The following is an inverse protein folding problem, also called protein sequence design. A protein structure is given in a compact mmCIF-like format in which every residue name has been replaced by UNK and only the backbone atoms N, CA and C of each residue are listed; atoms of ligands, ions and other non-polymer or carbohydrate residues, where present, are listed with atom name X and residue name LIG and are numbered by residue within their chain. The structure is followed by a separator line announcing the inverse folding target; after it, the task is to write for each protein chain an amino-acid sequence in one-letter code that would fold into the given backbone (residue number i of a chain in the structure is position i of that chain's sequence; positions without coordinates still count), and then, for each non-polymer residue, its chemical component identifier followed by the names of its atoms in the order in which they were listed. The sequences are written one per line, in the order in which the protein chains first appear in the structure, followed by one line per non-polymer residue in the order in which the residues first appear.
data_IF_026227810373
#
_entry.id   IF_026227810373
#
_cell.length_a   1.000
_cell.length_b   1.000
_cell.length_c   1.000
_cell.angle_alpha   90.00
_cell.angle_beta   90.00
_cell.angle_gamma   90.00
#
_symmetry.space_group_name_H-M   'P 1'
#
loop_
_entity.id
_entity.type
_entity.pdbx_description
1 polymer ?
#
# COMPACT_ATOMS: atom_id res chain seq x y z
N UNK A 1 11.70 -61.04 -42.38
CA UNK A 1 10.51 -61.41 -41.67
C UNK A 1 9.70 -59.87 -41.57
N UNK A 2 8.38 -60.28 -41.94
CA UNK A 2 7.37 -61.48 -41.32
C UNK A 2 6.95 -61.97 -40.20
N UNK A 3 5.72 -61.53 -39.57
CA UNK A 3 4.17 -61.40 -39.90
C UNK A 3 3.33 -61.08 -38.85
N UNK A 4 2.41 -60.42 -38.72
CA UNK A 4 0.93 -60.41 -39.61
C UNK A 4 0.20 -59.30 -39.26
N UNK A 5 -1.00 -58.90 -39.72
CA UNK A 5 -2.20 -58.89 -40.32
C UNK A 5 -3.29 -59.72 -39.57
N UNK A 6 -4.39 -59.43 -39.20
CA UNK A 6 -5.19 -58.36 -39.50
C UNK A 6 -6.50 -58.34 -37.50
N UNK A 7 -7.22 -57.60 -37.47
CA UNK A 7 -7.34 -56.49 -38.29
C UNK A 7 -9.14 -56.83 -37.91
N UNK A 8 -10.15 -55.76 -38.00
CA UNK A 8 -11.65 -55.37 -38.62
C UNK A 8 -12.82 -55.92 -37.34
N UNK A 9 -13.91 -55.44 -37.35
CA UNK A 9 -14.90 -54.06 -38.13
C UNK A 9 -16.11 -54.00 -37.23
N UNK A 10 -16.55 -52.60 -37.48
CA UNK A 10 -18.19 -52.25 -36.80
C UNK A 10 -18.65 -52.56 -35.43
N UNK A 11 -19.93 -52.06 -34.85
CA UNK A 11 -20.32 -50.89 -35.72
C UNK A 11 -21.58 -49.99 -34.76
N UNK A 12 -22.16 -49.01 -35.14
CA UNK A 12 -23.75 -48.92 -34.23
C UNK A 12 -23.54 -48.09 -32.70
N UNK A 13 -24.00 -46.59 -32.70
CA UNK A 13 -25.24 -46.23 -31.84
C UNK A 13 -26.49 -46.73 -31.84
N UNK A 14 -27.72 -46.73 -30.94
CA UNK A 14 -27.42 -45.66 -30.33
C UNK A 14 -27.53 -45.53 -28.53
N UNK A 15 -28.66 -44.31 -28.04
CA UNK A 15 -29.02 -44.63 -26.24
C UNK A 15 -28.76 -43.37 -25.95
N UNK A 16 -29.97 -42.43 -25.63
CA UNK A 16 -29.87 -41.65 -24.43
C UNK A 16 -30.64 -41.50 -23.17
N UNK A 17 -30.69 -41.54 -21.72
CA UNK A 17 -30.79 -41.62 -20.56
C UNK A 17 -30.50 -40.64 -19.98
N UNK A 18 -32.15 -40.32 -19.15
CA UNK A 18 -31.78 -39.06 -17.93
C UNK A 18 -31.62 -40.03 -16.68
N UNK A 19 -30.94 -39.04 -15.73
CA UNK A 19 -31.19 -39.13 -14.73
C UNK A 19 -32.49 -38.64 -13.82
N UNK A 20 -32.76 -39.60 -13.00
CA UNK A 20 -34.15 -40.28 -12.29
C UNK A 20 -34.20 -38.17 -11.24
N UNK A 21 -35.62 -38.16 -10.15
CA UNK A 21 -35.80 -37.33 -9.52
C UNK A 21 -35.18 -37.91 -8.17
N UNK A 22 -34.67 -37.31 -6.93
CA UNK A 22 -34.78 -38.33 -5.55
C UNK A 22 -36.56 -37.91 -4.66
N UNK A 23 -36.61 -38.76 -4.41
CA UNK A 23 -37.93 -38.69 -3.52
C UNK A 23 -37.95 -37.82 -1.86
N UNK A 24 -38.69 -37.41 -1.47
CA UNK A 24 -39.26 -37.21 -0.12
C UNK A 24 -39.79 -37.77 0.69
N UNK A 25 -39.66 -37.97 1.86
CA UNK A 25 -40.35 -38.14 3.02
C UNK A 25 -39.77 -38.19 4.07
N UNK A 26 -39.98 -37.65 5.61
CA UNK A 26 -41.03 -37.39 5.66
C UNK A 26 -41.51 -37.47 7.55
N UNK A 27 -41.37 -36.51 8.42
CA UNK A 27 -42.37 -36.41 10.13
C UNK A 27 -40.84 -36.74 11.01
N UNK A 28 -40.86 -36.81 12.33
CA UNK A 28 -41.90 -35.88 13.33
C UNK A 28 -41.47 -35.65 14.85
N UNK A 29 -41.67 -34.08 15.42
CA UNK A 29 -41.63 -34.68 16.88
C UNK A 29 -40.55 -34.34 17.65
N UNK A 30 -40.95 -33.22 18.30
CA UNK A 30 -40.62 -32.82 19.88
C UNK A 30 -39.27 -33.59 20.71
N UNK A 31 -38.73 -32.56 21.56
CA UNK A 31 -37.66 -32.48 22.66
C UNK A 31 -38.34 -31.17 23.08
N UNK A 32 -39.01 -31.19 24.29
CA UNK A 32 -38.98 -30.08 25.37
C UNK A 32 -37.93 -30.04 26.35
N UNK A 33 -37.12 -28.90 26.15
CA UNK A 33 -36.73 -28.75 27.94
C UNK A 33 -37.34 -26.89 28.36
N UNK A 34 -36.85 -26.58 29.66
CA UNK A 34 -37.47 -24.97 30.20
C UNK A 34 -36.00 -24.79 31.17
N UNK A 35 -35.89 -23.43 30.38
CA UNK A 35 -35.71 -22.64 31.54
C UNK A 35 -34.64 -22.75 32.90
N UNK A 36 -34.08 -22.12 33.54
CA UNK A 36 -34.04 -21.07 33.77
C UNK A 36 -32.85 -19.78 33.44
N UNK A 37 -32.56 -18.20 33.79
CA UNK A 37 -33.37 -17.43 33.99
C UNK A 37 -32.89 -16.42 34.89
N UNK A 38 -32.49 -15.21 34.90
CA UNK A 38 -31.61 -14.32 35.45
C UNK A 38 -32.27 -13.65 36.17
N UNK A 39 -31.53 -13.91 37.48
CA UNK A 39 -32.24 -12.85 38.75
C UNK A 39 -31.59 -11.48 38.60
N UNK A 40 -32.40 -10.80 39.38
CA UNK A 40 -31.73 -9.05 39.51
C UNK A 40 -31.53 -8.93 40.71
N UNK A 41 -30.55 -7.92 40.91
CA UNK A 41 -30.16 -7.76 42.77
C UNK A 41 -28.57 -6.82 42.45
N UNK A 42 -28.80 -5.95 42.92
CA UNK A 42 -29.33 -4.89 43.44
C UNK A 42 -28.94 -4.29 45.24
N UNK A 43 -28.07 -3.77 45.02
CA UNK A 43 -26.59 -3.43 46.33
C UNK A 43 -25.60 -2.05 45.70
N UNK A 44 -26.37 -1.00 46.26
CA UNK A 44 -25.84 0.28 46.27
C UNK A 44 -25.32 0.66 47.43
N UNK A 45 -24.29 1.49 47.61
CA UNK A 45 -23.64 2.59 48.47
C UNK A 45 -22.50 3.26 47.92
N UNK A 46 -22.72 4.25 47.97
CA UNK A 46 -21.90 5.57 47.83
C UNK A 46 -20.76 5.71 49.12
N UNK A 47 -19.60 6.42 48.94
CA UNK A 47 -18.82 7.08 50.02
C UNK A 47 -17.90 7.54 49.37
N UNK A 48 -18.19 8.87 48.94
CA UNK A 48 -17.04 9.92 48.57
C UNK A 48 -16.19 10.04 49.31
N UNK A 49 -14.93 10.45 49.50
CA UNK A 49 -14.46 11.99 50.01
C UNK A 49 -13.29 12.31 49.03
N UNK A 50 -12.79 13.55 48.92
CA UNK A 50 -11.67 14.09 48.53
C UNK A 50 -11.39 15.09 49.46
N UNK A 51 -10.38 15.50 49.43
CA UNK A 51 -9.67 16.82 50.12
C UNK A 51 -7.96 16.91 49.90
N UNK A 52 -7.58 18.08 49.12
CA UNK A 52 -6.56 18.74 48.92
C UNK A 52 -6.93 20.50 49.32
N UNK A 53 -6.47 21.82 49.51
CA UNK A 53 -4.70 21.56 49.59
C UNK A 53 -3.78 22.07 50.25
N UNK A 54 -2.53 22.14 50.35
CA UNK A 54 -1.54 23.30 51.28
C UNK A 54 -0.95 24.67 50.81
N UNK A 55 -0.55 25.49 51.38
CA UNK A 55 -0.53 26.82 50.93
C UNK A 55 0.44 27.40 52.08
N UNK A 56 1.70 28.20 52.15
CA UNK A 56 1.80 29.00 50.59
C UNK A 56 3.41 30.09 50.88
N UNK A 57 4.20 30.44 49.80
CA UNK A 57 5.37 30.96 50.06
C UNK A 57 6.09 31.32 48.94
N UNK A 58 6.65 32.37 48.88
CA UNK A 58 7.20 33.25 47.55
C UNK A 58 8.63 34.17 48.15
N UNK A 59 9.27 34.06 47.47
CA UNK A 59 10.60 34.71 47.04
C UNK A 59 11.37 35.44 47.90
N UNK A 60 12.72 36.70 47.60
CA UNK A 60 13.60 36.14 46.76
C UNK A 60 15.10 37.00 47.18
N UNK A 61 16.07 36.14 46.36
CA UNK A 61 17.08 36.63 47.32
C UNK A 61 18.94 36.62 45.91
N UNK A 62 19.12 37.60 45.62
CA UNK A 62 20.59 37.99 44.52
C UNK A 62 21.49 36.42 44.48
N UNK A 63 22.33 36.55 43.89
CA UNK A 63 22.92 38.06 42.72
C UNK A 63 23.98 37.85 42.02
N UNK A 64 24.06 38.21 41.04
CA UNK A 64 25.48 38.31 40.10
C UNK A 64 25.37 39.62 39.46
N UNK A 65 26.42 39.99 38.86
CA UNK A 65 27.07 41.68 38.96
C UNK A 65 27.07 41.70 37.71
N UNK A 66 26.72 43.28 37.36
CA UNK A 66 27.02 43.91 36.00
C UNK A 66 28.65 44.48 35.65
N UNK A 67 28.72 44.39 34.48
CA UNK A 67 28.24 45.88 33.45
C UNK A 67 29.02 45.56 32.13
N UNK A 68 28.72 45.86 31.12
CA UNK A 68 28.16 46.88 30.89
C UNK A 68 27.59 46.64 28.99
N UNK A 69 26.50 47.53 28.88
CA UNK A 69 26.10 47.54 27.23
C UNK A 69 27.24 47.70 26.30
N UNK A 70 26.79 47.00 24.98
CA UNK A 70 27.16 48.57 23.59
C UNK A 70 26.04 48.16 22.92
N UNK A 71 25.13 48.98 22.56
CA UNK A 71 23.95 49.17 21.13
C UNK A 71 24.84 48.25 20.11
N UNK A 72 23.84 47.65 19.20
CA UNK A 72 22.02 47.50 18.99
C UNK A 72 22.47 48.41 17.58
N UNK A 73 21.72 47.47 16.25
CA UNK A 73 21.93 48.07 15.30
C UNK A 73 20.89 47.04 14.27
N UNK A 74 20.30 47.13 14.43
CA UNK A 74 18.83 45.83 13.68
C UNK A 74 18.07 46.46 12.27
N UNK A 75 18.40 44.98 11.63
CA UNK A 75 18.21 45.47 10.26
C UNK A 75 16.56 44.20 10.23
N UNK A 76 15.76 44.29 9.32
CA UNK A 76 15.06 43.71 9.31
C UNK A 76 15.14 41.98 8.88
N UNK A 77 14.72 40.99 9.72
CA UNK A 77 15.10 39.64 8.87
C UNK A 77 13.37 39.93 8.00
N UNK A 78 13.67 40.28 6.79
CA UNK A 78 12.77 39.55 6.03
C UNK A 78 12.84 37.96 6.02
N UNK A 79 11.73 37.47 5.72
CA UNK A 79 10.91 35.97 6.25
C UNK A 79 11.78 35.14 5.36
N UNK A 80 12.66 34.44 6.10
CA UNK A 80 13.29 33.08 5.62
C UNK A 80 12.14 32.44 5.03
N UNK A 81 11.94 32.20 3.34
CA UNK A 81 11.22 31.31 2.84
C UNK A 81 11.71 30.05 3.27
N UNK A 82 11.03 29.20 4.22
CA UNK A 82 11.31 27.74 4.14
C UNK A 82 10.77 27.16 3.01
N UNK A 83 11.86 26.44 2.74
CA UNK A 83 12.33 25.23 1.02
C UNK A 83 10.69 24.86 1.13
N UNK A 84 9.74 24.80 0.57
CA UNK A 84 9.06 23.82 0.34
C UNK A 84 9.63 22.06 0.25
N UNK A 85 10.23 22.22 -0.60
CA UNK A 85 11.16 20.32 -0.78
C UNK A 85 11.42 20.05 1.12
N UNK A 86 10.58 19.04 1.32
CA UNK A 86 11.16 18.45 2.42
C UNK A 86 12.47 17.58 2.09
N UNK A 87 14.00 18.22 2.30
CA UNK A 87 15.22 17.35 2.43
C UNK A 87 14.44 15.83 4.05
N UNK A 88 14.79 14.93 3.43
CA UNK A 88 14.41 13.42 4.29
C UNK A 88 13.80 13.70 5.88
N UNK A 89 12.83 13.66 5.76
CA UNK A 89 11.98 14.40 6.81
C UNK A 89 12.88 13.22 8.20
N UNK A 90 12.69 14.07 8.96
CA UNK A 90 13.46 13.53 10.08
C UNK A 90 12.41 12.78 11.30
N UNK A 91 11.20 13.31 11.04
CA UNK A 91 9.79 12.43 11.93
C UNK A 91 8.75 12.86 10.92
N UNK A 92 7.71 11.87 11.39
CA UNK A 92 6.48 11.92 10.57
C UNK A 92 5.62 12.57 11.97
N UNK A 93 4.73 13.71 11.59
CA UNK A 93 3.79 14.30 12.71
C UNK A 93 2.31 14.11 12.27
N UNK A 94 0.95 14.66 13.00
CA UNK A 94 0.08 14.32 12.55
C UNK A 94 0.08 15.04 11.60
N UNK A 95 0.34 16.44 11.45
CA UNK A 95 0.27 17.20 9.96
C UNK A 95 0.87 16.71 8.67
N UNK A 96 1.54 15.70 8.99
CA UNK A 96 1.90 15.14 7.86
C UNK A 96 1.26 14.18 7.41
N UNK A 97 0.30 13.22 7.95
CA UNK A 97 -0.52 12.11 7.65
C UNK A 97 -1.32 11.95 6.36
N UNK A 98 -1.80 13.53 6.35
CA UNK A 98 -2.78 13.70 4.94
C UNK A 98 -1.86 13.71 3.85
N UNK A 99 -0.78 14.50 3.83
CA UNK A 99 0.29 14.25 2.83
C UNK A 99 0.65 12.84 2.42
N UNK A 100 0.75 12.25 3.68
CA UNK A 100 1.71 11.13 3.33
C UNK A 100 0.95 10.23 2.50
N UNK A 101 -0.41 10.29 3.20
CA UNK A 101 -2.05 9.42 2.09
C UNK A 101 -1.91 9.78 0.33
N UNK A 102 -1.92 10.84 0.35
CA UNK A 102 -2.06 12.09 -1.10
C UNK A 102 -0.64 11.44 -1.94
N UNK A 103 0.17 11.24 -1.07
CA UNK A 103 1.73 10.89 -1.67
C UNK A 103 1.57 9.12 -2.52
N UNK A 104 1.34 8.62 -1.10
CA UNK A 104 0.60 7.49 -1.45
C UNK A 104 0.05 6.37 -2.28
N UNK A 105 -1.29 7.35 -2.84
CA UNK A 105 -2.43 7.30 -3.58
C UNK A 105 -1.65 7.25 -5.51
N UNK A 106 -0.21 8.11 -5.55
CA UNK A 106 0.26 8.49 -6.43
C UNK A 106 1.14 7.27 -6.96
N UNK A 107 1.17 6.59 -6.09
CA UNK A 107 2.44 5.48 -5.98
C UNK A 107 1.37 4.00 -6.46
N UNK A 108 0.39 4.19 -6.58
CA UNK A 108 -0.74 2.81 -6.82
C UNK A 108 -1.89 3.93 -7.34
N UNK A 109 -2.16 4.32 -8.50
CA UNK A 109 -3.58 4.87 -9.44
C UNK A 109 -4.53 4.40 -9.54
N UNK A 110 -4.66 2.74 -9.72
CA UNK A 110 -5.10 2.16 -9.47
C UNK A 110 -6.70 2.27 -8.31
N UNK A 111 -6.50 1.90 -7.11
CA UNK A 111 -7.22 2.04 -5.76
C UNK A 111 -8.26 2.96 -5.74
N UNK A 112 -9.30 2.91 -5.52
CA UNK A 112 -10.06 3.69 -5.18
C UNK A 112 -9.75 4.17 -3.49
N UNK A 113 -10.27 5.47 -3.34
CA UNK A 113 -10.33 6.23 -2.28
C UNK A 113 -10.85 5.47 -1.06
N UNK A 114 -11.22 4.69 -0.75
CA UNK A 114 -12.25 4.35 0.32
C UNK A 114 -11.61 4.31 1.66
N UNK A 115 -12.49 4.68 2.51
CA UNK A 115 -12.12 5.21 3.94
C UNK A 115 -11.28 5.67 4.12
N UNK A 116 -10.22 6.93 3.20
CA UNK A 116 -9.47 7.81 3.13
C UNK A 116 -8.94 8.95 3.84
N UNK A 117 -10.56 9.36 4.56
CA UNK A 117 -10.55 10.32 6.01
C UNK A 117 -10.42 9.66 7.11
N UNK A 118 -11.22 8.28 7.35
CA UNK A 118 -11.65 7.99 8.53
C UNK A 118 -9.68 7.29 8.93
N UNK A 119 -8.96 7.02 7.54
CA UNK A 119 -7.40 6.56 7.52
C UNK A 119 -6.59 7.63 8.31
N UNK A 120 -6.49 8.52 7.76
CA UNK A 120 -6.03 9.59 7.99
C UNK A 120 -6.28 9.76 9.50
N UNK A 121 -7.56 10.22 9.23
CA UNK A 121 -8.00 10.97 10.86
C UNK A 121 -7.45 9.76 11.89
N UNK A 122 -7.49 8.73 11.72
CA UNK A 122 -7.23 7.92 13.10
C UNK A 122 -5.86 7.51 12.82
N UNK A 123 -4.74 7.48 12.37
CA UNK A 123 -2.87 7.71 11.77
C UNK A 123 -2.90 9.01 12.31
N UNK A 124 -3.68 10.38 12.11
CA UNK A 124 -3.22 11.23 12.67
C UNK A 124 -3.85 10.99 14.53
N UNK A 125 -4.80 10.44 14.65
CA UNK A 125 -4.81 10.65 15.98
C UNK A 125 -3.63 9.97 17.09
N UNK A 126 -3.23 8.54 16.63
CA UNK A 126 -2.55 7.68 17.01
C UNK A 126 -1.19 8.55 17.19
N UNK A 127 -0.71 9.19 16.41
CA UNK A 127 0.45 9.86 16.36
C UNK A 127 0.48 11.38 17.51
N UNK A 128 -1.00 12.03 17.07
CA UNK A 128 -0.90 12.77 18.30
C UNK A 128 -0.95 11.90 20.21
N UNK A 129 -1.03 10.67 20.17
CA UNK A 129 -1.43 10.18 20.95
C UNK A 129 0.03 9.30 21.36
N UNK A 130 0.28 8.91 21.03
CA UNK A 130 1.87 8.31 20.86
C UNK A 130 3.08 9.16 20.86
N UNK A 131 2.90 10.29 20.16
CA UNK A 131 4.24 11.83 19.53
C UNK A 131 4.77 11.06 18.09
N UNK A 132 5.45 12.34 17.31
CA UNK A 132 5.91 11.90 16.27
C UNK A 132 7.11 10.67 15.92
N UNK A 133 6.12 9.77 14.99
CA UNK A 133 7.50 9.01 14.41
C UNK A 133 8.46 9.49 13.94
N UNK A 134 9.67 8.72 15.03
CA UNK A 134 10.94 9.51 14.10
C UNK A 134 10.83 8.29 12.98
N UNK A 135 11.70 9.36 11.89
CA UNK A 135 12.13 8.68 10.38
C UNK A 135 13.51 8.74 9.72
N UNK A 136 14.54 7.01 9.72
CA UNK A 136 15.17 6.80 9.58
C UNK A 136 16.06 6.27 8.75
N UNK A 137 16.93 6.69 7.82
CA UNK A 137 17.63 5.73 6.66
C UNK A 137 17.85 4.60 7.22
N UNK A 138 18.35 3.10 6.66
CA UNK A 138 18.52 2.21 7.00
C UNK A 138 20.23 2.10 7.97
N UNK A 139 21.43 3.02 7.15
CA UNK A 139 22.34 3.43 7.55
C UNK A 139 22.72 4.33 8.84
N UNK A 140 21.67 4.30 9.30
CA UNK A 140 21.50 5.49 10.19
C UNK A 140 21.57 4.75 11.98
N UNK A 141 20.50 2.96 11.48
CA UNK A 141 20.51 2.71 13.10
C UNK A 141 21.97 1.54 12.95
N UNK A 142 22.19 0.58 13.99
CA UNK A 142 23.06 -0.53 14.31
C UNK A 142 22.45 -1.68 13.01
N UNK A 143 23.31 -1.94 12.75
CA UNK A 143 23.57 -2.91 11.21
C UNK A 143 23.03 -3.81 11.57
N UNK A 144 23.23 -4.48 13.07
CA UNK A 144 22.38 -5.66 13.51
C UNK A 144 20.92 -5.86 14.27
N UNK A 145 20.56 -4.56 14.46
CA UNK A 145 18.86 -4.80 14.98
C UNK A 145 18.14 -4.86 13.71
N UNK A 146 16.83 -6.26 14.60
CA UNK A 146 15.70 -6.24 13.58
C UNK A 146 15.16 -5.70 13.28
N UNK A 147 14.49 -5.58 11.97
CA UNK A 147 13.25 -5.11 11.27
C UNK A 147 12.41 -5.49 10.53
N UNK A 148 11.16 -5.58 10.57
CA UNK A 148 10.11 -6.48 9.12
C UNK A 148 9.59 -5.36 8.62
N UNK A 149 9.09 -5.84 7.07
CA UNK A 149 8.49 -5.18 6.31
C UNK A 149 7.13 -4.90 6.89
N UNK A 150 6.39 -3.91 6.71
CA UNK A 150 4.38 -4.18 7.07
C UNK A 150 3.98 -3.54 5.70
N UNK A 151 2.38 -4.01 5.69
CA UNK A 151 1.58 -3.47 4.61
C UNK A 151 0.38 -4.22 4.78
N UNK A 152 -0.51 -3.53 4.02
CA UNK A 152 -1.60 -4.29 3.97
C UNK A 152 -2.23 -5.14 2.51
N UNK A 153 -2.36 -6.37 3.04
CA UNK A 153 -2.77 -7.41 1.74
C UNK A 153 -4.39 -7.54 2.09
N UNK A 154 -4.37 -8.23 0.26
CA UNK A 154 -6.12 -7.98 -0.10
C UNK A 154 -6.65 -6.61 -0.50
N UNK A 155 -8.12 -6.80 -0.27
CA UNK A 155 -8.53 -5.81 -0.91
C UNK A 155 -9.05 -4.44 -0.15
N UNK A 156 -8.59 -3.18 -0.71
CA UNK A 156 -9.02 -1.82 0.26
C UNK A 156 -10.47 -2.06 0.30
N UNK A 157 -11.18 -2.66 -0.78
CA UNK A 157 -12.72 -1.99 -0.74
C UNK A 157 -13.13 -3.25 0.69
N UNK A 158 -12.26 -4.48 0.90
CA UNK A 158 -12.70 -5.13 2.39
C UNK A 158 -12.20 -4.31 3.68
N UNK A 159 -11.16 -4.18 3.49
CA UNK A 159 -10.52 -3.00 4.42
C UNK A 159 -11.28 -1.60 4.94
N UNK A 160 -12.28 -1.22 3.91
CA UNK A 160 -13.69 -0.01 3.96
C UNK A 160 -14.48 -0.60 4.74
N UNK A 161 -15.47 -1.78 4.44
CA UNK A 161 -16.66 -2.25 5.17
C UNK A 161 -15.75 -3.11 6.17
N UNK A 162 -14.77 -3.61 6.60
CA UNK A 162 -14.04 -4.40 8.13
C UNK A 162 -13.19 -3.31 8.28
N UNK A 163 -12.94 -2.08 8.67
CA UNK A 163 -11.75 -1.68 9.20
C UNK A 163 -11.13 -1.94 10.51
N UNK A 164 -9.69 -1.42 10.63
CA UNK A 164 -8.90 -1.98 11.65
C UNK A 164 -9.49 -1.58 13.17
N UNK A 165 -9.26 -2.64 13.64
CA UNK A 165 -9.47 -2.42 15.27
C UNK A 165 -8.48 -1.47 16.15
N UNK A 166 -7.05 -1.37 15.28
CA UNK A 166 -6.22 -0.70 16.03
C UNK A 166 -4.71 -1.27 15.96
N UNK A 167 -4.72 -2.90 16.28
CA UNK A 167 -3.64 -3.53 16.92
C UNK A 167 -3.41 -4.36 15.79
N UNK A 168 -4.14 -4.79 14.87
CA UNK A 168 -3.65 -5.89 13.98
C UNK A 168 -1.97 -5.48 13.29
N UNK A 169 -1.57 -4.76 13.00
CA UNK A 169 -0.30 -4.43 12.53
C UNK A 169 0.63 -4.40 13.24
N UNK A 170 0.71 -3.68 14.42
CA UNK A 170 1.83 -4.03 15.80
C UNK A 170 1.54 -5.20 16.48
N UNK A 171 0.48 -6.03 16.32
CA UNK A 171 0.23 -8.07 17.17
C UNK A 171 0.59 -8.69 15.90
N UNK A 172 0.52 -8.36 14.60
CA UNK A 172 1.34 -8.92 13.53
C UNK A 172 2.74 -8.75 13.24
N UNK A 173 3.51 -7.79 14.03
CA UNK A 173 5.02 -7.98 14.32
C UNK A 173 5.35 -8.44 15.81
N UNK A 174 4.38 -8.34 16.82
CA UNK A 174 4.64 -9.08 18.46
C UNK A 174 4.23 -10.63 17.87
N UNK A 175 3.95 -11.12 17.09
CA UNK A 175 4.05 -12.65 16.42
C UNK A 175 5.00 -12.89 15.49
N UNK A 176 5.49 -12.41 15.12
CA UNK A 176 6.91 -12.33 13.99
C UNK A 176 7.64 -12.47 15.09
N UNK A 177 8.07 -11.21 16.40
CA UNK A 177 9.34 -11.34 16.71
C UNK A 177 9.45 -12.40 18.39
N UNK A 178 7.73 -13.01 18.40
CA UNK A 178 7.80 -14.53 18.43
C UNK A 178 8.30 -15.66 18.23
N UNK A 179 8.33 -15.65 16.99
CA UNK A 179 8.52 -16.75 15.98
C UNK A 179 10.23 -16.54 15.75
N UNK A 180 10.56 -15.28 15.27
CA UNK A 180 11.93 -15.00 15.10
C UNK A 180 12.75 -15.27 16.55
N UNK A 181 12.34 -14.91 17.38
CA UNK A 181 12.99 -15.12 18.72
C UNK A 181 14.12 -13.62 19.36
N UNK A 182 13.03 -12.40 18.83
CA UNK A 182 13.46 -10.93 18.80
C UNK A 182 13.41 -10.17 18.58
N UNK A 183 13.18 -8.94 19.31
CA UNK A 183 12.45 -7.56 18.92
C UNK A 183 13.09 -6.90 17.51
N UNK A 184 11.90 -6.26 17.26
CA UNK A 184 12.40 -5.23 15.61
C UNK A 184 12.56 -4.28 16.38
N UNK A 185 14.06 -3.68 15.87
CA UNK A 185 14.25 -2.15 16.81
C UNK A 185 13.79 -1.16 15.40
N UNK A 186 13.22 -1.30 14.22
CA UNK A 186 12.54 -0.93 13.23
C UNK A 186 11.66 -1.19 12.45
N UNK A 187 10.54 -0.69 12.18
CA UNK A 187 9.76 -0.94 10.94
C UNK A 187 9.88 0.08 9.57
N UNK A 188 9.56 -0.94 8.49
CA UNK A 188 9.65 -0.31 7.05
C UNK A 188 8.12 -0.62 6.22
N UNK A 189 7.81 0.02 5.17
CA UNK A 189 6.71 -0.36 4.21
C UNK A 189 7.48 -1.20 3.19
N UNK A 190 6.48 -2.58 3.36
CA UNK A 190 6.90 -3.46 2.01
C UNK A 190 6.45 -2.58 0.80
N UNK A 191 6.01 -1.65 0.55
CA UNK A 191 5.71 -0.92 -0.46
C UNK A 191 5.27 0.46 -0.22
N UNK A 192 5.44 1.78 -0.17
CA UNK A 192 5.40 3.07 -0.08
C UNK A 192 4.36 2.80 -0.71
N UNK A 193 2.97 2.59 -0.75
CA UNK A 193 1.85 3.33 -1.56
C UNK A 193 0.74 2.41 -1.16
N UNK A 194 -0.50 3.52 -1.78
CA UNK A 194 -1.70 2.98 -1.37
C UNK A 194 -2.13 3.29 0.59
N UNK A 195 -3.21 2.40 0.99
CA UNK A 195 -2.62 2.32 2.56
C UNK A 195 -2.01 1.64 3.07
N UNK A 196 -1.54 1.08 2.40
CA UNK A 196 -0.04 0.00 2.70
C UNK A 196 1.22 0.67 3.05
N UNK A 197 1.31 1.99 2.41
CA UNK A 197 1.70 3.15 3.29
C UNK A 197 1.41 3.35 4.77
N UNK A 198 0.44 3.04 5.28
CA UNK A 198 -0.39 3.99 6.68
C UNK A 198 -0.25 2.90 7.58
N UNK A 199 0.25 1.38 7.05
CA UNK A 199 0.46 -0.01 7.83
C UNK A 199 1.53 0.44 8.58
N UNK A 200 2.69 0.80 8.12
CA UNK A 200 4.15 0.71 9.09
C UNK A 200 3.82 2.27 9.46
N UNK A 201 3.56 2.98 9.31
CA UNK A 201 3.49 4.25 10.01
C UNK A 201 2.47 4.16 11.52
N UNK A 202 1.69 3.20 11.53
CA UNK A 202 0.52 3.22 12.17
C UNK A 202 1.36 1.97 13.19
N UNK A 203 1.86 0.83 13.09
CA UNK A 203 2.82 0.12 13.40
C UNK A 203 4.29 0.60 14.18
N UNK A 204 4.67 1.75 13.37
CA UNK A 204 5.72 2.14 13.69
C UNK A 204 5.42 3.27 15.41
N UNK A 205 4.30 3.76 15.33
CA UNK A 205 3.55 4.35 16.74
C UNK A 205 3.22 3.80 17.64
N UNK A 206 2.64 2.87 17.51
CA UNK A 206 2.37 1.90 18.57
C UNK A 206 2.99 1.03 19.31
N UNK A 207 4.10 0.58 18.46
CA UNK A 207 4.95 0.06 18.77
C UNK A 207 6.59 0.64 19.52
N UNK A 208 6.75 1.91 19.22
CA UNK A 208 7.17 2.93 19.71
C UNK A 208 8.62 2.72 19.07
N UNK A 209 8.67 2.29 17.80
CA UNK A 209 10.19 1.98 17.03
C UNK A 209 10.25 3.44 16.08
N UNK A 210 11.29 3.09 15.20
CA UNK A 210 11.25 4.24 14.52
C UNK A 210 10.91 3.75 12.77
N UNK A 211 10.34 4.34 12.08
CA UNK A 211 10.23 3.63 10.40
C UNK A 211 11.31 4.24 9.69
N UNK A 212 11.60 3.13 8.90
CA UNK A 212 13.07 2.99 8.09
C UNK A 212 12.02 4.33 6.95
N UNK A 213 12.99 5.25 6.29
CA UNK A 213 13.24 5.79 4.92
C UNK A 213 13.12 4.92 3.91
N UNK A 214 12.59 4.02 3.71
CA UNK A 214 13.14 2.98 2.21
C UNK A 214 11.83 1.92 2.39
N UNK A 215 12.17 1.72 0.95
CA UNK A 215 10.80 0.15 1.05
C UNK A 215 10.94 -0.60 0.28
N UNK A 216 10.34 -1.71 -0.18
CA UNK A 216 10.71 -3.00 -1.22
C UNK A 216 10.30 -3.18 -2.26
N UNK A 217 9.44 -1.75 -3.22
CA UNK A 217 8.87 -1.91 -4.05
C UNK A 217 8.88 -0.28 -5.28
N UNK A 218 9.08 0.84 -4.68
CA UNK A 218 8.76 2.09 -4.73
C UNK A 218 7.59 2.32 -5.47
N UNK A 219 6.94 1.63 -5.38
CA UNK A 219 5.47 1.90 -6.12
C UNK A 219 4.68 0.28 -5.70
N UNK A 220 3.30 0.53 -6.04
CA UNK A 220 2.84 -1.61 -5.65
C UNK A 220 3.36 -2.13 -6.37
N UNK A 221 3.31 -3.68 -6.35
CA UNK A 221 3.03 -4.74 -7.22
C UNK A 221 2.23 -5.79 -6.70
N UNK A 222 1.98 -6.74 -7.68
CA UNK A 222 0.88 -7.79 -7.64
C UNK A 222 0.97 -8.98 -6.28
N UNK A 223 2.22 -9.21 -6.10
CA UNK A 223 2.66 -10.34 -5.26
C UNK A 223 4.03 -9.88 -3.77
N UNK A 224 3.74 -10.52 -2.67
CA UNK A 224 4.95 -10.13 -1.66
C UNK A 224 6.49 -10.23 -2.12
N UNK A 225 6.42 -11.23 -3.00
CA UNK A 225 8.54 -11.29 -3.04
C UNK A 225 8.04 -10.31 -4.50
N UNK A 226 7.68 -9.88 -4.78
CA UNK A 226 7.82 -8.51 -6.16
C UNK A 226 8.79 -7.42 -5.40
N UNK A 227 9.74 -7.74 -4.89
CA UNK A 227 10.44 -6.55 -4.35
C UNK A 227 12.12 -6.61 -4.45
N UNK A 228 12.78 -5.16 -4.39
CA UNK A 228 14.47 -5.19 -4.56
C UNK A 228 14.88 -5.85 -3.40
N UNK A 229 14.27 -6.49 -1.98
CA UNK A 229 14.60 -6.81 -1.47
C UNK A 229 15.04 -8.46 -1.74
N UNK A 230 13.56 -9.06 -2.45
CA UNK A 230 13.78 -10.36 -2.87
C UNK A 230 14.51 -10.19 -3.94
N UNK A 231 14.80 -9.79 -4.73
CA UNK A 231 16.10 -9.59 -5.79
C UNK A 231 17.77 -9.34 -5.18
N UNK A 232 17.68 -8.38 -3.88
CA UNK A 232 18.52 -8.67 -3.28
C UNK A 232 19.20 -9.68 -2.23
N UNK A 233 18.39 -10.74 -2.46
CA UNK A 233 18.58 -12.13 -1.48
C UNK A 233 17.83 -11.97 -0.73
N UNK A 234 17.11 -11.14 -0.06
CA UNK A 234 16.50 -11.37 1.45
C UNK A 234 15.21 -11.72 1.26
N UNK A 235 14.95 -13.12 2.11
CA UNK A 235 13.65 -14.00 2.48
C UNK A 235 12.73 -13.29 2.79
N UNK A 236 12.37 -13.21 1.75
CA UNK A 236 10.32 -12.96 2.04
C UNK A 236 9.30 -13.49 3.85
N UNK A 237 9.74 -14.71 4.17
CA UNK A 237 9.79 -15.35 5.39
C UNK A 237 10.85 -15.76 6.20
N UNK A 238 9.99 -15.66 7.49
CA UNK A 238 8.94 -16.20 8.02
C UNK A 238 8.14 -14.64 7.79
N UNK A 239 6.75 -14.99 7.08
CA UNK A 239 5.94 -13.92 7.19
C UNK A 239 4.21 -14.03 8.42
N UNK A 240 3.85 -13.11 9.19
CA UNK A 240 2.67 -13.23 9.75
C UNK A 240 1.69 -12.47 9.24
N UNK A 241 0.28 -13.17 8.81
CA UNK A 241 -1.00 -11.91 8.18
C UNK A 241 -1.93 -12.02 9.28
N UNK A 242 -2.29 -11.22 10.00
CA UNK A 242 -3.40 -10.69 10.87
C UNK A 242 -4.33 -9.66 10.44
N UNK A 243 -5.81 -10.87 10.62
CA UNK A 243 -7.31 -10.04 10.08
C UNK A 243 -7.77 -9.15 11.23
N UNK A 244 -8.72 -8.48 10.88
CA UNK A 244 -9.74 -7.69 11.82
C UNK A 244 -10.12 -8.71 13.29
N UNK A 245 -10.76 -9.11 12.97
CA UNK A 245 -11.00 -10.30 13.98
C UNK A 245 -10.17 -10.98 15.07
N UNK A 246 -8.90 -10.71 14.35
CA UNK A 246 -7.97 -11.08 15.79
C UNK A 246 -6.82 -12.46 15.36
N UNK A 247 -7.42 -13.30 14.29
CA UNK A 247 -6.85 -14.40 13.65
C UNK A 247 -5.80 -14.20 12.88
N UNK A 248 -4.62 -15.19 12.93
CA UNK A 248 -3.71 -14.55 12.46
C UNK A 248 -3.30 -15.99 11.94
N UNK A 249 -2.43 -15.98 10.61
CA UNK A 249 -1.81 -16.87 10.03
C UNK A 249 -0.55 -16.46 10.05
N UNK A 250 0.93 -17.56 10.29
CA UNK A 250 2.14 -17.55 9.75
C UNK A 250 2.32 -18.52 8.80
N UNK A 251 3.36 -17.84 7.33
CA UNK A 251 3.53 -18.54 6.93
C UNK A 251 4.70 -18.97 6.91
N UNK A 252 5.58 -20.15 6.68
CA UNK A 252 7.23 -20.53 6.75
C UNK A 252 6.98 -21.37 5.12
N UNK A 253 7.74 -20.79 3.95
CA UNK A 253 7.80 -21.33 2.59
C UNK A 253 8.93 -21.02 2.17
N UNK A 254 10.14 -21.96 1.98
CA UNK A 254 11.49 -21.79 1.56
C UNK A 254 11.42 -20.84 -0.14
N UNK A 255 9.75 -21.28 -0.93
CA UNK A 255 9.76 -20.46 -2.02
C UNK A 255 8.86 -19.78 -1.96
N UNK A 256 9.44 -18.33 -2.29
CA UNK A 256 8.25 -16.71 -2.09
C UNK A 256 7.61 -17.22 -2.61
N UNK A 257 7.27 -17.36 -4.29
CA UNK A 257 5.97 -18.09 -4.93
C UNK A 257 5.23 -18.64 -4.56
N UNK A 258 5.86 -19.81 -3.27
CA UNK A 258 4.68 -20.52 -2.43
C UNK A 258 4.27 -20.04 -1.21
N UNK A 259 5.22 -19.07 -0.90
CA UNK A 259 4.47 -18.23 0.49
C UNK A 259 3.47 -17.26 -0.23
N UNK A 260 3.59 -16.67 -1.59
CA UNK A 260 2.22 -15.88 -2.23
C UNK A 260 1.23 -16.57 -2.45
N UNK A 261 1.28 -17.82 -2.84
CA UNK A 261 0.36 -18.88 -3.22
C UNK A 261 0.06 -19.25 -1.82
N UNK A 262 0.34 -19.23 -0.66
CA UNK A 262 -0.02 -20.08 0.76
C UNK A 262 -1.03 -18.37 1.30
N UNK A 263 -0.08 -16.76 1.06
CA UNK A 263 -0.89 -15.65 1.51
C UNK A 263 -2.38 -15.81 0.93
N UNK A 264 -2.66 -15.84 -0.57
CA UNK A 264 -3.77 -15.67 -1.11
C UNK A 264 -4.53 -16.24 -0.93
N UNK A 265 -5.32 -17.38 -0.39
CA UNK A 265 -6.37 -17.89 0.34
C UNK A 265 -6.68 -17.52 1.58
N UNK A 266 -5.60 -17.06 2.26
CA UNK A 266 -5.52 -16.74 3.86
C UNK A 266 -6.05 -15.23 3.80
N UNK A 267 -6.44 -14.52 3.04
CA UNK A 267 -6.22 -13.46 2.80
C UNK A 267 -8.26 -13.27 2.95
N UNK A 268 -9.16 -14.21 2.11
CA UNK A 268 -10.13 -14.45 1.56
C UNK A 268 -10.42 -14.98 3.16
N UNK A 269 -10.08 -15.79 3.67
CA UNK A 269 -10.13 -16.39 4.99
C UNK A 269 -10.29 -15.80 6.41
N UNK A 270 -9.62 -14.90 6.71
CA UNK A 270 -9.38 -13.54 7.26
C UNK A 270 -10.33 -11.95 7.22
N UNK A 271 -10.88 -12.59 6.32
CA UNK A 271 -11.87 -11.20 6.14
C UNK A 271 -12.07 -10.37 4.80
N UNK A 272 -11.28 -10.80 3.98
CA UNK A 272 -10.39 -9.89 2.53
C UNK A 272 -9.60 -8.99 2.25
N UNK A 273 -8.65 -8.73 3.51
CA UNK A 273 -7.67 -8.04 3.86
C UNK A 273 -7.25 -8.80 5.36
N UNK A 274 -5.69 -8.48 5.42
CA UNK A 274 -4.93 -8.78 6.43
C UNK A 274 -3.86 -7.88 6.75
N UNK A 275 -3.16 -7.37 8.25
CA UNK A 275 -2.19 -6.68 8.30
C UNK A 275 -1.09 -7.66 7.91
N UNK A 276 -0.06 -7.48 7.23
CA UNK A 276 1.19 -8.20 6.71
C UNK A 276 2.24 -7.36 7.51
N UNK A 277 2.92 -8.77 8.08
CA UNK A 277 4.52 -8.72 8.71
C UNK A 277 5.27 -9.37 8.05
N UNK A 278 6.59 -9.09 7.40
CA UNK A 278 7.16 -10.41 6.45
C UNK A 278 8.75 -9.92 6.71
N UNK A 279 9.55 -10.17 5.97
CA UNK A 279 11.10 -9.97 5.70
C UNK A 279 11.49 -9.78 6.97
N UNK A 280 11.80 -10.55 8.04
CA UNK A 280 12.02 -10.25 9.21
C UNK A 280 14.13 -10.21 8.97
N UNK A 281 14.91 -9.08 9.34
CA UNK A 281 16.20 -9.50 9.42
C UNK A 281 16.64 -8.19 9.54
N UNK A 282 18.63 -8.31 9.96
CA UNK A 282 19.27 -7.31 10.63
C UNK A 282 18.89 -5.97 9.31
N UNK A 283 18.90 -4.38 9.74
CA UNK A 283 18.68 -3.52 8.67
C UNK A 283 19.78 -3.06 8.30
N UNK A 284 21.17 -4.00 8.29
CA UNK A 284 22.38 -3.58 7.06
C UNK A 284 22.50 -4.59 5.74
N UNK A 285 20.70 -5.43 6.12
CA UNK A 285 21.23 -5.64 4.23
C UNK A 285 20.19 -5.08 3.86
N UNK A 286 19.15 -4.61 4.55
CA UNK A 286 17.99 -3.05 3.74
C UNK A 286 19.06 -2.43 3.12
N UNK A 287 20.42 -1.74 3.51
CA UNK A 287 21.62 -0.57 3.10
C UNK A 287 21.85 -1.07 1.32
N UNK A 288 21.24 -2.51 1.14
CA UNK A 288 22.01 -2.97 -0.39
C UNK A 288 20.47 -3.82 -1.24
N UNK A 289 19.46 -3.70 -0.19
CA UNK A 289 18.47 -4.08 -1.23
C UNK A 289 17.07 -3.74 -0.56
N UNK A 290 16.53 -2.46 0.12
CA UNK A 290 15.73 -1.45 0.08
C UNK A 290 15.55 -0.43 -1.01
N UNK A 291 14.53 0.22 -1.43
CA UNK A 291 15.11 1.37 -2.16
C UNK A 291 14.97 2.61 -1.12
N UNK A 292 15.90 3.49 -0.98
CA UNK A 292 15.89 4.50 -0.31
C UNK A 292 15.27 5.88 -0.07
N UNK A 293 14.73 6.70 0.58
CA UNK A 293 13.85 7.44 0.31
C UNK A 293 12.23 7.77 -0.30
N UNK A 294 11.63 6.38 0.09
CA UNK A 294 10.31 6.52 -0.52
C UNK A 294 9.40 7.31 0.69
N UNK A 295 9.71 6.75 1.79
CA UNK A 295 8.65 7.21 2.78
C UNK A 295 8.81 9.20 2.63
N UNK A 296 10.29 9.40 2.91
CA UNK A 296 9.98 10.78 2.55
C UNK A 296 9.78 11.96 0.79
N UNK A 297 9.86 10.81 0.10
CA UNK A 297 9.06 11.35 -0.69
C UNK A 297 7.56 10.73 -1.18
N UNK A 298 7.06 10.06 -0.40
CA UNK A 298 5.57 10.41 -0.64
C UNK A 298 5.45 11.83 0.07
N UNK A 299 5.66 12.60 1.44
CA UNK A 299 5.13 13.32 2.41
C UNK A 299 5.62 14.71 1.14
N UNK A 300 6.48 14.76 0.41
CA UNK A 300 6.95 15.52 -0.31
C UNK A 300 5.80 15.69 -2.10
N UNK A 301 5.57 14.05 -2.73
CA UNK A 301 4.57 14.44 -3.43
C UNK A 301 3.05 14.58 -3.01
N UNK A 302 2.71 14.36 -2.06
CA UNK A 302 1.30 14.34 -1.73
C UNK A 302 1.20 15.96 -1.20
N UNK A 303 2.23 16.77 -0.37
CA UNK A 303 2.15 18.31 -0.32
C UNK A 303 1.77 18.81 -1.36
N UNK A 304 2.46 18.48 -2.43
CA UNK A 304 2.37 19.44 -3.87
C UNK A 304 1.05 18.91 -4.47
N UNK A 305 0.51 17.71 -4.44
CA UNK A 305 -0.59 17.50 -4.85
C UNK A 305 -1.90 17.73 -4.25
N UNK A 306 -1.58 18.41 -3.46
CA UNK A 306 -2.33 19.15 -1.93
C UNK A 306 -2.93 20.45 -2.06
N UNK A 307 -1.78 20.81 -2.94
CA UNK A 307 -1.47 22.64 -3.42
C UNK A 307 -2.28 22.96 -4.71
N UNK A 308 -3.26 23.33 -4.77
CA UNK A 308 -4.11 23.81 -6.38
C UNK A 308 -3.37 24.01 -7.41
N UNK A 309 -3.30 23.66 -8.31
CA UNK A 309 -2.74 24.60 -9.65
C UNK A 309 -2.92 23.74 -11.04
N UNK A 310 -2.26 24.59 -11.80
CA UNK A 310 -2.54 24.15 -13.55
C UNK A 310 -2.06 23.21 -13.40
N UNK A 311 -2.69 21.84 -14.38
CA UNK A 311 -1.88 21.08 -14.67
C UNK A 311 -0.54 20.80 -14.93
N UNK A 312 0.20 21.71 -15.96
CA UNK A 312 0.99 21.96 -16.80
C UNK A 312 2.20 21.95 -15.75
N UNK A 313 2.00 23.18 -14.31
CA UNK A 313 2.41 23.54 -13.29
C UNK A 313 3.10 22.30 -12.27
N UNK A 314 1.75 21.84 -12.15
CA UNK A 314 1.76 19.94 -11.01
C UNK A 314 2.63 19.02 -11.54
N UNK A 315 2.44 18.54 -13.00
CA UNK A 315 2.77 18.16 -13.71
C UNK A 315 4.84 18.37 -13.80
N UNK A 316 4.87 19.46 -14.23
CA UNK A 316 6.33 20.37 -14.04
C UNK A 316 7.17 20.16 -12.60
N UNK A 317 6.08 20.53 -11.85
CA UNK A 317 6.78 20.08 -9.87
C UNK A 317 6.98 18.32 -9.84
N UNK A 318 6.41 17.54 -10.18
CA UNK A 318 6.04 16.19 -10.10
C UNK A 318 7.39 15.60 -10.81
N UNK A 319 7.61 16.13 -12.23
CA UNK A 319 9.08 15.58 -12.64
C UNK A 319 10.15 16.48 -11.97
N UNK A 320 10.19 17.37 -11.50
CA UNK A 320 11.42 17.60 -10.46
C UNK A 320 11.87 16.46 -9.22
N UNK A 321 10.65 16.05 -8.54
CA UNK A 321 10.42 14.92 -7.65
C UNK A 321 11.18 14.21 -7.90
N UNK A 322 10.23 13.39 -8.72
CA UNK A 322 10.02 11.87 -9.20
C UNK A 322 10.50 11.38 -11.09
N UNK A 323 10.82 12.13 -11.83
CA UNK A 323 11.16 12.12 -13.27
C UNK A 323 9.67 11.90 -14.05
N UNK A 324 8.68 12.37 -13.33
CA UNK A 324 7.10 11.98 -14.04
C UNK A 324 7.54 12.59 -15.47
N UNK A 325 7.53 12.04 -16.46
CA UNK A 325 6.86 12.89 -18.03
C UNK A 325 5.31 12.60 -18.24
N UNK A 326 5.05 13.20 -19.11
CA UNK A 326 3.76 13.79 -19.87
C UNK A 326 4.07 12.45 -21.16
N UNK A 327 3.10 11.62 -21.85
CA UNK A 327 3.06 11.04 -22.72
C UNK A 327 2.66 12.01 -24.08
N UNK A 328 1.51 12.43 -23.36
CA UNK A 328 0.38 13.17 -24.33
C UNK A 328 -1.06 13.57 -23.52
N UNK A 329 -1.61 14.17 -24.11
CA UNK A 329 -2.96 15.26 -23.47
C UNK A 329 -3.86 14.63 -24.75
N UNK A 330 -5.12 14.10 -23.79
CA UNK A 330 -5.94 13.71 -25.13
C UNK A 330 -7.26 13.77 -23.88
N UNK A 331 -8.63 13.21 -24.58
CA UNK A 331 -9.96 12.81 -24.38
C UNK A 331 -10.08 11.19 -24.05
N UNK A 332 -10.32 10.92 -23.18
CA UNK A 332 -11.00 9.29 -23.66
C UNK A 332 -12.35 9.31 -24.70
N UNK A 333 -11.65 8.38 -25.13
CA UNK A 333 -12.72 8.40 -26.29
C UNK A 333 -13.40 7.07 -26.10
N UNK A 334 -12.81 5.85 -25.71
CA UNK A 334 -13.31 4.69 -25.01
C UNK A 334 -12.98 3.95 -24.18
N UNK A 335 -13.92 3.13 -23.07
CA UNK A 335 -13.51 2.32 -22.13
C UNK A 335 -13.81 1.19 -22.20
N UNK A 336 -12.91 -0.08 -22.68
CA UNK A 336 -13.09 -1.14 -23.06
C UNK A 336 -13.59 -2.29 -21.77
N UNK A 337 -14.68 -2.57 -20.83
CA UNK A 337 -14.50 -3.06 -19.94
C UNK A 337 -14.78 -5.00 -20.33
N UNK A 338 -13.81 -5.28 -20.67
CA UNK A 338 -13.83 -7.17 -20.76
C UNK A 338 -13.77 -7.78 -19.41
N UNK A 339 -15.03 -8.09 -19.09
CA UNK A 339 -14.76 -8.56 -17.22
C UNK A 339 -14.03 -10.17 -17.52
N UNK A 340 -12.72 -9.98 -17.30
CA UNK A 340 -11.66 -10.96 -17.48
C UNK A 340 -11.81 -11.38 -16.20
N UNK A 341 -12.05 -12.50 -16.11
CA UNK A 341 -12.93 -13.54 -15.00
C UNK A 341 -11.12 -13.20 -13.47
N UNK A 342 -10.76 -12.53 -13.03
CA UNK A 342 -10.04 -12.60 -11.77
C UNK A 342 -10.37 -11.93 -10.46
N UNK A 343 -11.17 -12.52 -9.90
CA UNK A 343 -12.03 -11.70 -8.92
C UNK A 343 -13.44 -11.73 -8.80
N UNK A 344 -13.97 -12.37 -8.41
CA UNK A 344 -15.90 -11.50 -8.65
C UNK A 344 -15.86 -10.37 -7.03
N UNK A 345 -15.15 -9.95 -6.43
CA UNK A 345 -15.14 -8.94 -5.24
C UNK A 345 -14.50 -8.06 -5.72
N UNK A 346 -13.66 -7.95 -6.86
CA UNK A 346 -13.51 -6.24 -7.45
C UNK A 346 -13.99 -5.78 -8.63
N UNK A 347 -14.55 -4.39 -8.37
CA UNK A 347 -14.86 -3.94 -9.43
C UNK A 347 -14.49 -3.82 -10.96
N UNK A 348 -15.39 -4.50 -11.98
CA UNK A 348 -14.41 -4.50 -13.31
C UNK A 348 -14.28 -3.23 -13.61
N UNK A 349 -12.71 -2.84 -13.69
CA UNK A 349 -12.18 -2.08 -14.39
C UNK A 349 -12.18 -2.07 -16.02
N UNK A 350 -11.78 -0.99 -16.88
CA UNK A 350 -11.92 -0.97 -17.85
C UNK A 350 -10.13 -1.83 -18.13
N UNK A 351 -10.42 -3.02 -19.44
CA UNK A 351 -9.66 -3.67 -19.75
C UNK A 351 -8.73 -2.79 -20.54
N UNK A 352 -8.96 -1.67 -21.19
CA UNK A 352 -8.15 -0.90 -22.03
C UNK A 352 -9.09 0.51 -22.09
N UNK A 353 -8.47 1.48 -22.09
CA UNK A 353 -8.46 3.00 -22.38
C UNK A 353 -8.06 3.71 -23.30
N UNK A 354 -9.28 3.95 -24.86
CA UNK A 354 -8.50 4.60 -25.83
C UNK A 354 -8.52 6.40 -25.60
N UNK A 355 -7.63 6.73 -25.82
CA UNK A 355 -7.53 8.40 -25.71
C UNK A 355 -6.88 9.32 -27.38
N UNK A 356 -7.80 9.79 -27.57
CA UNK A 356 -7.66 10.82 -28.59
C UNK A 356 -6.98 12.10 -28.26
N UNK A 357 -5.28 11.82 -28.58
CA UNK A 357 -4.72 13.16 -28.22
C UNK A 357 -5.18 14.34 -29.02
N UNK A 358 -4.99 15.72 -28.43
CA UNK A 358 -5.00 16.96 -29.31
C UNK A 358 -4.08 17.24 -30.42
N UNK A 359 -3.17 16.16 -30.63
CA UNK A 359 -2.13 16.41 -31.86
C UNK A 359 -2.87 15.14 -32.55
N UNK A 360 -3.68 14.68 -32.24
CA UNK A 360 -4.34 13.67 -33.73
C UNK A 360 -3.53 12.15 -33.33
N UNK A 361 -2.89 11.83 -32.58
CA UNK A 361 -2.28 10.89 -32.28
C UNK A 361 -3.41 9.71 -31.23
N UNK A 362 -3.45 8.64 -31.62
CA UNK A 362 -4.33 7.26 -30.70
C UNK A 362 -3.60 7.08 -29.44
N UNK A 363 -3.50 7.36 -28.11
CA UNK A 363 -2.99 6.22 -27.00
C UNK A 363 -3.99 5.54 -26.52
N UNK A 364 -3.16 3.73 -26.62
CA UNK A 364 -4.11 3.17 -25.63
C UNK A 364 -3.72 2.41 -25.02
N UNK A 365 -4.05 2.44 -23.98
CA UNK A 365 -3.81 1.99 -22.52
C UNK A 365 -3.98 0.18 -22.43
N UNK A 366 -3.47 -0.54 -22.10
CA UNK A 366 -3.49 -1.49 -21.58
C UNK A 366 -3.82 -1.95 -19.80
N UNK A 367 -4.67 -2.24 -19.31
CA UNK A 367 -5.06 -2.40 -17.95
C UNK A 367 -5.41 -3.37 -17.43
N UNK A 368 -5.01 -3.72 -15.93
CA UNK A 368 -5.61 -4.86 -14.80
C UNK A 368 -6.06 -4.61 -13.99
N UNK A 369 -4.88 -4.58 -12.42
CA UNK A 369 -5.02 -4.03 -11.45
C UNK A 369 -4.30 -2.53 -11.35
N UNK A 370 -4.13 -2.24 -12.53
CA UNK A 370 -2.93 -1.07 -12.89
C UNK A 370 -2.79 -1.17 -14.28
N UNK A 371 -2.12 0.25 -15.01
CA UNK A 371 -2.31 0.40 -16.20
C UNK A 371 -0.50 0.05 -16.20
N UNK A 372 -0.63 -1.43 -17.16
CA UNK A 372 0.72 -2.12 -17.60
C UNK A 372 1.43 -1.91 -19.26
N UNK A 373 0.34 -1.15 -19.36
CA UNK A 373 0.97 -0.70 -21.16
C UNK A 373 0.57 0.55 -21.37
N UNK A 374 1.25 1.49 -22.41
CA UNK A 374 0.73 2.64 -23.27
C UNK A 374 1.22 2.32 -24.57
N UNK A 375 0.06 2.22 -25.46
CA UNK A 375 0.79 2.41 -26.87
C UNK A 375 0.37 3.70 -27.60
N UNK A 376 1.12 4.31 -28.46
CA UNK A 376 0.95 5.54 -28.99
C UNK A 376 1.37 5.31 -30.94
N UNK A 377 -0.18 5.27 -31.67
CA UNK A 377 -0.35 4.84 -32.78
C UNK A 377 -0.02 3.44 -33.08
N UNK A 378 0.15 2.39 -31.86
CA UNK A 378 0.42 1.15 -32.19
C UNK A 378 1.85 1.13 -31.58
N UNK A 379 3.03 1.73 -31.51
CA UNK A 379 4.01 1.86 -30.92
C UNK A 379 4.35 1.83 -29.52
N UNK A 380 4.55 0.34 -28.64
CA UNK A 380 4.86 0.57 -27.07
C UNK A 380 5.75 1.97 -27.12
N UNK A 381 5.13 2.79 -26.16
CA UNK A 381 6.05 3.62 -25.53
C UNK A 381 6.17 4.15 -24.20
N UNK A 382 5.61 3.10 -23.33
CA UNK A 382 6.11 2.99 -21.67
C UNK A 382 5.12 1.75 -21.37
N UNK A 383 5.99 1.12 -20.36
CA UNK A 383 5.45 0.05 -19.58
C UNK A 383 5.62 -0.55 -18.00
N UNK A 384 5.02 -1.44 -17.84
CA UNK A 384 5.27 -2.06 -16.55
C UNK A 384 7.16 -2.40 -16.72
N UNK A 385 8.09 -2.04 -15.61
CA UNK A 385 8.01 -1.73 -14.49
C UNK A 385 7.47 0.13 -14.30
N UNK A 386 7.37 1.01 -15.24
CA UNK A 386 7.25 2.35 -15.03
C UNK A 386 5.44 2.20 -14.62
N UNK A 387 5.17 3.41 -13.55
CA UNK A 387 4.09 3.86 -13.07
C UNK A 387 3.12 4.74 -13.84
N UNK A 388 2.14 4.30 -14.55
CA UNK A 388 1.46 4.67 -15.42
C UNK A 388 0.08 5.24 -14.58
N UNK A 389 0.30 7.13 -14.60
CA UNK A 389 -1.03 7.82 -13.83
C UNK A 389 -1.56 8.21 -14.85
N UNK A 390 -2.62 8.51 -14.91
CA UNK A 390 -4.31 9.51 -15.56
C UNK A 390 -4.29 11.11 -14.82
N UNK A 391 -4.40 12.00 -14.88
CA UNK A 391 -4.24 13.44 -14.12
C UNK A 391 -5.34 14.42 -15.04
N UNK A 392 -6.60 14.45 -14.29
CA UNK A 392 -7.60 14.91 -14.86
C UNK A 392 -7.07 17.05 -14.99
N UNK A 393 -7.08 17.37 -15.81
CA UNK A 393 -7.24 18.75 -16.55
C UNK A 393 -7.63 19.75 -15.96
N UNK A 394 -8.98 19.02 -15.96
CA UNK A 394 -10.12 20.13 -16.01
C UNK A 394 -10.07 20.46 -14.23
N UNK A 395 -10.38 18.81 -13.59
CA UNK A 395 -10.45 18.75 -11.91
C UNK A 395 -9.09 19.19 -11.56
N UNK A 396 -7.86 18.93 -12.29
CA UNK A 396 -6.65 19.22 -11.48
C UNK A 396 -6.06 18.68 -10.68
N UNK A 397 -6.15 17.11 -10.76
CA UNK A 397 -6.28 16.19 -9.65
C UNK A 397 -5.75 14.75 -10.38
N UNK A 398 -5.32 13.76 -9.99
CA UNK A 398 -4.85 12.45 -10.49
C UNK A 398 -6.61 11.64 -10.22
N UNK A 399 -6.42 10.55 -11.76
CA UNK A 399 -8.08 10.24 -11.84
C UNK A 399 -8.01 8.58 -11.38
N UNK A 400 -8.48 7.97 -10.66
CA UNK A 400 -8.25 6.75 -9.97
C UNK A 400 -9.13 6.11 -11.18
N UNK A 401 -8.71 4.89 -11.64
CA UNK A 401 -8.90 4.13 -12.66
C UNK A 401 -10.45 3.53 -12.64
N UNK A 402 -11.26 3.15 -11.40
CA UNK A 402 -12.45 3.50 -11.41
C UNK A 402 -13.03 4.14 -11.24
N UNK A 403 -12.96 6.27 -11.54
CA UNK A 403 -13.26 6.65 -11.57
C UNK A 403 -13.66 7.12 -13.34
N UNK A 404 -13.08 6.64 -13.58
CA UNK A 404 -13.18 7.43 -15.43
C UNK A 404 -14.16 7.42 -16.64
N UNK A 405 -14.09 8.60 -16.97
CA UNK A 405 -15.39 8.43 -17.95
C UNK A 405 -14.88 9.47 -19.59
N UNK A 406 -15.83 8.29 -20.60
CA UNK A 406 -15.63 8.88 -21.83
C UNK A 406 -16.27 10.54 -22.18
N UNK A 407 -14.89 11.02 -22.92
CA UNK A 407 -15.10 12.97 -22.70
C UNK A 407 -14.25 13.31 -21.75
N UNK A 408 -13.50 12.60 -20.61
CA UNK A 408 -12.66 13.43 -19.63
C UNK A 408 -11.12 13.56 -20.36
N UNK A 409 -11.05 14.78 -19.78
CA UNK A 409 -9.72 15.24 -20.46
C UNK A 409 -8.61 15.22 -19.47
N UNK A 410 -7.52 14.26 -20.05
CA UNK A 410 -6.69 13.64 -19.35
C UNK A 410 -5.09 14.27 -19.66
N UNK A 411 -4.59 14.37 -19.34
CA UNK A 411 -2.45 14.15 -19.02
C UNK A 411 -2.45 12.22 -18.76
N UNK A 412 -1.53 11.06 -20.00
CA UNK A 412 -1.05 11.09 -19.44
C UNK A 412 0.27 10.58 -18.83
N UNK A 413 0.42 10.14 -17.43
CA UNK A 413 2.08 10.49 -17.22
C UNK A 413 2.67 9.36 -16.87
N UNK A 414 3.72 9.06 -16.94
CA UNK A 414 4.92 8.00 -16.95
C UNK A 414 5.96 8.67 -15.88
N UNK A 415 5.91 8.04 -15.02
CA UNK A 415 7.21 7.70 -13.85
C UNK A 415 8.31 6.77 -13.63
N UNK A 416 9.56 7.00 -13.88
CA UNK A 416 10.20 6.13 -14.25
C UNK A 416 10.12 4.68 -12.68
N UNK A 417 10.82 3.26 -12.72
CA UNK A 417 10.55 2.58 -11.73
C UNK A 417 12.37 3.32 -11.43
N UNK A 418 12.30 2.54 -10.40
CA UNK A 418 13.87 2.30 -9.71
C UNK A 418 15.01 1.80 -10.58
N UNK A 419 15.94 1.65 -10.70
CA UNK A 419 17.12 1.10 -11.55
C UNK A 419 17.40 0.08 -11.61
N UNK A 420 16.63 -0.74 -10.58
CA UNK A 420 17.17 -2.62 -10.12
C UNK A 420 15.52 -2.66 -11.12
N UNK A 421 14.67 -2.52 -11.57
CA UNK A 421 13.70 -2.72 -12.08
C UNK A 421 14.03 -2.93 -13.51
N UNK A 422 14.83 -2.10 -14.08
CA UNK A 422 15.35 -2.35 -15.22
C UNK A 422 16.39 -3.64 -15.85
N UNK A 423 16.92 -4.56 -14.53
CA UNK A 423 17.33 -5.87 -14.67
C UNK A 423 16.96 -6.58 -15.38
N UNK A 424 17.39 -7.54 -16.01
CA UNK A 424 16.81 -8.58 -16.62
C UNK A 424 16.03 -9.84 -15.98
N UNK A 425 16.22 -9.89 -14.74
CA UNK A 425 15.84 -10.70 -13.57
C UNK A 425 14.38 -9.82 -13.21
N UNK A 426 14.06 -8.59 -12.82
CA UNK A 426 13.20 -8.07 -12.42
C UNK A 426 12.30 -7.89 -13.53
N UNK A 427 13.06 -7.31 -14.30
CA UNK A 427 11.98 -7.44 -16.19
C UNK A 427 10.80 -8.99 -16.57
N UNK A 428 11.51 -10.24 -15.74
CA UNK A 428 10.88 -11.15 -15.65
C UNK A 428 9.84 -11.87 -14.57
N UNK A 429 9.70 -10.84 -13.80
CA UNK A 429 9.08 -10.48 -12.72
C UNK A 429 7.58 -9.92 -12.67
N UNK A 430 7.96 -8.19 -13.14
CA UNK A 430 7.52 -7.48 -13.16
C UNK A 430 7.22 -6.57 -14.68
N UNK A 431 7.94 -7.14 -15.58
CA UNK A 431 8.10 -6.66 -16.64
C UNK A 431 6.54 -6.76 -17.79
N UNK A 432 6.92 -6.17 -19.32
CA UNK A 432 5.52 -6.02 -19.58
C UNK A 432 5.21 -7.76 -20.13
N UNK A 433 5.91 -8.86 -19.68
CA UNK A 433 5.54 -10.11 -20.43
C UNK A 433 4.81 -11.11 -19.04
N UNK A 434 5.26 -10.44 -17.89
CA UNK A 434 4.18 -11.29 -16.96
C UNK A 434 2.94 -10.88 -16.95
N UNK A 435 2.38 -9.94 -17.72
CA UNK A 435 1.07 -8.63 -17.74
C UNK A 435 0.38 -9.79 -19.12
N UNK A 436 1.73 -10.37 -19.61
CA UNK A 436 1.23 -11.18 -21.08
C UNK A 436 1.44 -10.71 -22.60
N UNK A 437 2.21 -9.06 -21.95
CA UNK A 437 2.44 -8.70 -23.59
C UNK A 437 3.90 -8.95 -23.85
N UNK A 438 4.00 -9.24 -24.94
CA UNK A 438 5.27 -10.24 -25.49
C UNK A 438 6.21 -9.20 -26.15
N UNK A 439 6.89 -8.01 -25.60
CA UNK A 439 7.29 -7.05 -26.04
C UNK A 439 8.63 -6.24 -25.33
N UNK A 440 9.36 -6.50 -25.44
CA UNK A 440 10.88 -5.58 -25.03
C UNK A 440 10.27 -4.40 -24.58
N UNK A 441 10.41 -3.63 -22.84
CA UNK A 441 10.10 -2.52 -22.15
C UNK A 441 10.87 -1.37 -23.51
N UNK A 442 9.91 -0.31 -23.65
CA UNK A 442 11.01 0.53 -23.87
C UNK A 442 12.38 1.39 -23.88
N UNK A 443 12.54 0.88 -22.50
CA UNK A 443 14.31 0.97 -22.08
C UNK A 443 15.51 0.51 -22.38
N UNK A 444 14.78 -0.54 -22.92
CA UNK A 444 15.83 -2.53 -23.30
C UNK A 444 16.34 -2.02 -25.03
N UNK A 445 15.08 -1.18 -25.62
CA UNK A 445 15.54 -0.67 -26.70
C UNK A 445 17.16 0.03 -27.46
#
# INVERSE_FOLDING_TARGET
MARRDRGDRLGATPGAGQPGPAGAGHRDRDGQRRRPGIGRGGGDVDRRRALQPGRDGADPGAGVRTRPHHRAGGGPVTGQQVSPYVGAAAVVTADDVAAYYEGATFYSPADGNASKASLIDWVASLIDDTGPVVLHRPAALPADALSAAICVIGSGSALADLPPSGDEFSGAVRELEQHVGGRMGAVYPLAAATVSAMAPLAAAADLGVPLLDCDGMGRTFALVHHTAMHLGGISTGPLVMRGATGESVLIEAPDPARADALARPSVEVLGGWAAFAGYPGPIGALTRAALPGTVSRLINVGRLLMEPGEADVVVGRLSAITGTRRIGRGRIVELEHLSRPTDFTVPAHPSSVIIDESGGAILRLELRSEVVAVFSDGALTAAAPDLVCLFDVDRGRLSPLDSLQPGDLVDVLVTPADGVWYSPEALAMVGPASHGIPLDHPRKR
#
